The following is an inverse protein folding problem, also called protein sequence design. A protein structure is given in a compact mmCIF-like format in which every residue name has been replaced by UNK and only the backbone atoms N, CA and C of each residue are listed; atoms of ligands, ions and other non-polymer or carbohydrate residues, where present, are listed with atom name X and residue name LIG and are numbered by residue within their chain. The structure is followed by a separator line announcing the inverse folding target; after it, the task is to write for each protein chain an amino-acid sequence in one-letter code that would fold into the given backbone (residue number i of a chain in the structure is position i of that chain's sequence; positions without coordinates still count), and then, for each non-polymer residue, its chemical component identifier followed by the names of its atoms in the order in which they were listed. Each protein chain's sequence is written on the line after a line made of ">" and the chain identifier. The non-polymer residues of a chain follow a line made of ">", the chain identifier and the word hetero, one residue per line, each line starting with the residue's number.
data_IF_786430450527
#
_entry.id   IF_786430450527
#
_cell.length_a   1.000
_cell.length_b   1.000
_cell.length_c   1.000
_cell.angle_alpha   90.00
_cell.angle_beta   90.00
_cell.angle_gamma   90.00
#
_symmetry.space_group_name_H-M   'P 1'
#
loop_
_entity.id
_entity.type
_entity.pdbx_description
1 polymer ?
#
# COMPACT_ATOMS: atom_id res chain seq x y z
N UNK A 1 -13.04 -9.97 -36.07
CA UNK A 1 -11.90 -9.29 -37.06
C UNK A 1 -10.79 -9.76 -37.46
N UNK A 2 -10.25 -10.08 -38.49
CA UNK A 2 -9.51 -9.33 -39.47
C UNK A 2 -8.90 -8.64 -38.95
N UNK A 3 -7.38 -8.83 -39.53
CA UNK A 3 -5.93 -8.07 -39.72
C UNK A 3 -5.38 -7.59 -37.88
N UNK A 4 -4.93 -9.46 -37.73
CA UNK A 4 -4.42 -9.41 -36.29
C UNK A 4 -2.57 -9.89 -36.98
N UNK A 5 -1.93 -9.60 -37.58
CA UNK A 5 -0.54 -9.83 -38.13
C UNK A 5 0.31 -8.31 -38.60
N UNK A 6 -0.22 -7.35 -38.17
CA UNK A 6 1.22 -6.38 -38.59
C UNK A 6 2.60 -6.91 -38.25
N UNK A 7 3.35 -7.29 -39.44
CA UNK A 7 5.15 -7.91 -39.26
C UNK A 7 5.60 -7.17 -38.38
N UNK A 8 5.67 -6.29 -37.31
CA UNK A 8 6.33 -5.94 -36.46
C UNK A 8 5.96 -5.99 -35.31
N UNK A 9 4.65 -6.06 -34.56
CA UNK A 9 4.23 -6.49 -33.06
C UNK A 9 5.50 -6.75 -32.50
N UNK A 10 5.70 -6.21 -31.32
CA UNK A 10 6.61 -6.14 -30.25
C UNK A 10 5.95 -6.02 -29.19
N UNK A 11 6.12 -7.27 -28.06
CA UNK A 11 5.59 -7.58 -27.25
C UNK A 11 6.69 -6.97 -25.60
N UNK A 12 7.07 -6.59 -24.93
CA UNK A 12 7.33 -6.46 -23.53
C UNK A 12 6.80 -6.45 -22.52
N UNK A 13 7.23 -7.60 -21.67
CA UNK A 13 6.64 -7.38 -19.98
C UNK A 13 7.88 -7.55 -19.54
N UNK A 14 7.27 -7.13 -18.11
CA UNK A 14 8.21 -6.82 -16.99
C UNK A 14 7.49 -5.71 -16.23
N UNK A 15 8.60 -5.88 -15.13
CA UNK A 15 7.96 -4.58 -14.21
C UNK A 15 8.10 -3.24 -14.75
N UNK A 16 7.57 -2.18 -13.95
CA UNK A 16 7.48 -0.91 -15.06
C UNK A 16 8.81 -0.54 -14.90
N UNK A 17 9.43 -0.56 -14.08
CA UNK A 17 11.14 -0.28 -14.12
C UNK A 17 11.85 -1.20 -15.58
N UNK A 18 12.00 -1.84 -15.36
CA UNK A 18 12.64 -2.60 -16.38
C UNK A 18 11.96 -2.54 -18.26
N UNK A 19 10.79 -1.68 -18.13
CA UNK A 19 10.09 -1.35 -19.56
C UNK A 19 10.60 -0.30 -19.53
N UNK A 20 10.55 1.12 -18.76
CA UNK A 20 11.56 2.10 -19.15
C UNK A 20 12.75 2.05 -19.07
N UNK A 21 14.07 1.22 -18.40
CA UNK A 21 14.72 0.80 -19.04
C UNK A 21 15.15 0.65 -20.17
N UNK A 22 13.89 -0.52 -20.87
CA UNK A 22 14.12 -0.56 -22.25
C UNK A 22 13.69 0.52 -22.98
N UNK A 23 13.29 0.90 -23.00
CA UNK A 23 12.54 2.36 -23.59
C UNK A 23 13.96 3.47 -23.56
N UNK A 24 14.89 3.81 -22.64
CA UNK A 24 15.72 4.48 -22.32
C UNK A 24 16.82 4.25 -23.21
N UNK A 25 17.14 2.33 -23.07
CA UNK A 25 18.23 1.71 -23.64
C UNK A 25 18.38 1.51 -25.46
N UNK A 26 17.07 1.97 -25.72
CA UNK A 26 16.62 1.92 -27.13
C UNK A 26 15.89 0.64 -27.32
N UNK A 27 15.57 -0.79 -26.80
CA UNK A 27 15.04 -1.71 -27.05
C UNK A 27 13.97 -1.83 -27.29
N UNK A 28 13.46 -0.56 -27.05
CA UNK A 28 11.51 -0.55 -27.28
C UNK A 28 11.76 0.92 -27.97
N UNK A 29 11.54 1.27 -29.09
CA UNK A 29 11.48 2.20 -30.10
C UNK A 29 11.06 3.61 -29.50
N UNK A 30 11.72 4.82 -29.30
CA UNK A 30 10.50 5.43 -28.58
C UNK A 30 9.81 6.48 -29.21
N UNK A 31 9.41 5.77 -30.92
CA UNK A 31 8.54 6.56 -31.44
C UNK A 31 7.35 5.51 -32.04
N UNK A 32 6.15 5.38 -31.66
CA UNK A 32 5.01 4.66 -32.06
C UNK A 32 4.03 4.86 -31.75
N UNK A 33 2.87 4.27 -31.84
CA UNK A 33 1.94 3.76 -31.01
C UNK A 33 2.04 2.37 -30.07
N UNK A 34 1.69 2.92 -28.80
CA UNK A 34 1.98 1.57 -27.84
C UNK A 34 0.22 1.52 -27.51
N UNK A 35 0.51 0.17 -26.85
CA UNK A 35 -0.17 -0.57 -25.92
C UNK A 35 -0.14 -0.79 -24.58
N UNK A 36 -0.50 -0.11 -23.46
CA UNK A 36 0.18 -0.39 -22.06
C UNK A 36 -0.80 -1.11 -21.45
N UNK A 37 -0.42 -2.50 -20.70
CA UNK A 37 -1.32 -3.32 -19.79
C UNK A 37 -0.45 -3.37 -18.60
N UNK A 38 -0.89 -2.41 -18.03
CA UNK A 38 -0.59 -2.58 -16.36
C UNK A 38 -1.10 -3.30 -15.13
N UNK A 39 -1.14 -4.31 -14.44
CA UNK A 39 -1.60 -5.04 -13.51
C UNK A 39 -2.02 -4.51 -12.58
N UNK A 40 -3.17 -4.27 -12.05
CA UNK A 40 -3.98 -3.56 -11.37
C UNK A 40 -2.88 -3.48 -9.69
N UNK A 41 -2.97 -2.69 -8.94
CA UNK A 41 -2.59 -2.85 -7.72
C UNK A 41 -3.17 -3.55 -6.99
N UNK A 42 -2.48 -4.47 -6.11
CA UNK A 42 -3.30 -5.53 -4.64
C UNK A 42 -4.17 -4.33 -4.14
N UNK A 43 -5.12 -4.58 -3.75
CA UNK A 43 -5.66 -3.68 -3.04
C UNK A 43 -5.62 -3.56 -1.58
N UNK A 44 -4.48 -4.09 -0.99
CA UNK A 44 -3.78 -3.44 -0.63
C UNK A 44 -3.70 -2.41 -0.32
N UNK A 45 -4.43 -1.09 0.12
CA UNK A 45 -3.64 -0.03 0.22
C UNK A 45 -2.48 0.53 0.89
N UNK A 46 -1.21 1.03 -0.23
CA UNK A 46 -0.35 1.03 0.66
C UNK A 46 -0.46 1.35 2.35
N UNK A 47 0.54 0.05 2.65
CA UNK A 47 0.44 0.22 4.41
C UNK A 47 1.05 0.77 4.63
N UNK A 48 1.79 2.21 4.29
CA UNK A 48 2.31 3.14 5.02
C UNK A 48 0.96 4.05 4.99
N UNK A 49 -0.34 4.22 4.52
CA UNK A 49 -1.18 5.29 4.50
C UNK A 49 -2.28 4.72 5.25
N UNK A 50 -2.49 3.06 4.95
CA UNK A 50 -3.45 2.87 6.41
C UNK A 50 -2.50 2.83 7.70
N UNK A 51 -1.04 2.27 7.63
CA UNK A 51 -0.47 2.03 9.25
C UNK A 51 -0.77 3.68 9.79
N UNK A 52 -0.45 5.35 8.89
CA UNK A 52 -0.75 6.45 9.43
C UNK A 52 -2.20 7.15 9.73
N UNK A 53 -3.13 6.45 9.13
CA UNK A 53 -4.62 6.60 9.34
C UNK A 53 -4.52 5.91 10.63
N UNK A 54 -4.39 4.82 10.94
CA UNK A 54 -4.53 4.02 11.77
C UNK A 54 -3.82 4.04 13.39
N UNK A 55 -2.76 4.77 13.20
CA UNK A 55 -1.78 5.69 14.39
C UNK A 55 -2.85 6.85 14.73
N UNK A 56 -3.70 7.77 13.89
CA UNK A 56 -3.81 8.37 14.41
C UNK A 56 -5.37 8.63 14.80
N UNK A 57 -6.38 7.67 14.06
CA UNK A 57 -7.23 7.16 15.14
C UNK A 57 -7.01 6.48 16.45
N UNK A 58 -6.12 5.80 16.72
CA UNK A 58 -5.64 5.48 17.80
C UNK A 58 -4.71 6.30 18.60
N UNK A 59 -4.35 7.94 18.25
CA UNK A 59 -4.40 8.98 19.18
C UNK A 59 -5.33 9.58 19.26
N UNK A 60 -6.08 9.87 18.82
CA UNK A 60 -7.54 10.29 19.21
C UNK A 60 -8.31 9.91 20.44
N UNK A 61 -7.98 8.55 20.18
CA UNK A 61 -8.72 7.58 20.93
C UNK A 61 -8.43 7.97 22.47
N UNK A 62 -6.85 7.67 22.33
CA UNK A 62 -6.14 7.73 23.59
C UNK A 62 -6.38 9.10 24.25
N UNK A 63 -6.53 10.43 23.49
CA UNK A 63 -6.46 11.51 24.00
C UNK A 63 -7.69 11.78 24.67
N UNK A 64 -8.94 11.02 24.23
CA UNK A 64 -10.26 10.97 24.75
C UNK A 64 -10.29 10.06 25.79
N UNK A 65 -9.63 9.40 26.34
CA UNK A 65 -9.55 8.62 27.29
C UNK A 65 -10.15 7.24 27.30
N UNK A 66 -10.32 6.66 26.03
CA UNK A 66 -10.82 5.65 25.72
C UNK A 66 -10.35 4.57 26.29
N UNK A 67 -11.04 3.37 27.04
CA UNK A 67 -10.51 2.18 27.76
C UNK A 67 -9.22 1.40 26.37
N UNK A 68 -8.33 1.40 27.19
CA UNK A 68 -7.73 0.30 26.18
C UNK A 68 -7.94 -1.08 25.15
N UNK A 69 -9.37 -1.31 25.82
CA UNK A 69 -9.65 -2.75 25.67
C UNK A 69 -10.69 -2.55 24.18
N UNK A 70 -11.43 -0.99 24.40
CA UNK A 70 -12.43 -0.86 23.69
C UNK A 70 -11.03 -0.05 22.19
N UNK A 71 -10.15 0.87 22.53
CA UNK A 71 -9.09 1.18 21.54
C UNK A 71 -8.75 -0.31 20.36
N UNK A 72 -8.23 -1.11 21.47
CA UNK A 72 -7.77 -2.31 20.38
C UNK A 72 -8.82 -3.09 19.79
N UNK A 73 -10.19 -3.34 20.16
CA UNK A 73 -11.40 -3.82 19.54
C UNK A 73 -12.13 -3.28 19.03
N UNK A 74 -11.84 -2.04 18.39
CA UNK A 74 -11.82 -0.89 17.12
C UNK A 74 -10.78 -1.07 15.96
N UNK A 75 -9.19 -1.04 16.35
CA UNK A 75 -8.49 -1.36 15.78
C UNK A 75 -8.74 -3.01 14.95
N UNK A 76 -8.77 -4.04 15.60
CA UNK A 76 -9.31 -5.69 15.20
C UNK A 76 -10.68 -5.18 14.02
N UNK A 77 -11.34 -4.10 14.13
CA UNK A 77 -12.38 -4.52 13.14
C UNK A 77 -12.36 -3.31 11.66
N UNK A 78 -11.12 -2.48 12.12
CA UNK A 78 -10.99 -1.11 10.91
C UNK A 78 -9.43 -1.85 10.11
N UNK A 79 -8.28 -3.10 10.77
CA UNK A 79 -7.29 -3.35 10.02
C UNK A 79 -7.27 -4.78 10.16
N UNK A 80 -6.63 -5.10 9.37
CA UNK A 80 -5.99 -6.13 9.22
C UNK A 80 -5.23 -7.39 10.77
N UNK A 81 -5.36 -6.60 11.70
CA UNK A 81 -4.30 -6.85 12.75
C UNK A 81 -5.73 -7.86 13.85
N UNK A 82 -4.39 -8.80 14.33
CA UNK A 82 -4.92 -9.69 14.60
C UNK A 82 -5.53 -9.01 16.47
N UNK A 83 -6.23 -9.74 17.52
CA UNK A 83 -6.41 -9.05 18.85
C UNK A 83 -4.94 -8.78 19.70
N UNK A 84 -4.26 -9.60 19.50
CA UNK A 84 -2.96 -9.67 20.73
C UNK A 84 -2.34 -8.35 20.29
N UNK A 85 -1.80 -8.46 18.28
CA UNK A 85 -0.92 -7.51 17.87
C UNK A 85 -2.02 -6.07 18.29
N UNK A 86 -3.17 -6.08 18.18
CA UNK A 86 -4.02 -4.83 18.41
C UNK A 86 -3.97 -4.35 19.71
N UNK A 87 -3.44 -5.37 20.98
CA UNK A 87 -3.88 -5.14 21.99
C UNK A 87 -2.04 -4.54 22.29
N UNK A 88 -1.39 -5.39 21.84
CA UNK A 88 0.69 -4.87 22.10
C UNK A 88 1.07 -3.41 21.59
N UNK A 89 -0.11 -3.06 20.66
CA UNK A 89 -0.03 -1.58 19.80
C UNK A 89 -0.52 -0.19 20.60
N UNK A 90 -1.79 -0.59 21.06
CA UNK A 90 -2.33 0.30 22.24
C UNK A 90 -1.30 0.51 23.15
N UNK A 91 -1.02 -0.76 23.83
CA UNK A 91 -0.33 -0.64 25.15
C UNK A 91 0.92 -0.47 24.76
N UNK A 92 2.21 -0.22 23.51
CA UNK A 92 3.03 0.57 23.01
C UNK A 92 3.08 1.83 23.02
N UNK A 93 1.80 2.52 22.74
CA UNK A 93 1.27 3.90 22.54
C UNK A 93 1.52 4.96 23.65
N UNK A 94 0.27 3.04 24.55
CA UNK A 94 0.32 4.27 26.20
C UNK A 94 1.79 4.72 26.59
N UNK A 95 2.99 3.47 26.54
CA UNK A 95 4.16 4.04 27.33
C UNK A 95 4.92 4.85 26.76
N UNK A 96 4.54 5.33 25.58
CA UNK A 96 5.47 6.18 24.76
C UNK A 96 4.47 7.17 25.23
N UNK A 97 3.68 7.79 25.16
CA UNK A 97 2.91 9.11 26.32
C UNK A 97 3.00 9.16 27.43
N UNK A 98 3.62 8.66 28.43
CA UNK A 98 3.97 8.44 29.83
C UNK A 98 5.58 8.79 29.56
N UNK A 99 5.86 10.94 30.04
CA UNK A 99 6.70 11.26 30.26
C UNK A 99 7.57 10.62 31.37
N UNK A 100 9.02 10.19 31.25
CA UNK A 100 9.74 10.38 32.49
C UNK A 100 9.52 10.42 33.33
N UNK A 101 9.41 9.72 34.92
CA UNK A 101 9.09 10.77 35.93
C UNK A 101 10.40 11.01 36.24
#
# INVERSE_FOLDING_TARGET
>A
GREMTKRFESFVRGNLAQVCAALDDGSIPERGEFVVLIAGADAAASPADEGIAVARLMDVLIAEQAPARMIARLLTQLTSLKRNEAYAAVQARLDEGRPDE
#
